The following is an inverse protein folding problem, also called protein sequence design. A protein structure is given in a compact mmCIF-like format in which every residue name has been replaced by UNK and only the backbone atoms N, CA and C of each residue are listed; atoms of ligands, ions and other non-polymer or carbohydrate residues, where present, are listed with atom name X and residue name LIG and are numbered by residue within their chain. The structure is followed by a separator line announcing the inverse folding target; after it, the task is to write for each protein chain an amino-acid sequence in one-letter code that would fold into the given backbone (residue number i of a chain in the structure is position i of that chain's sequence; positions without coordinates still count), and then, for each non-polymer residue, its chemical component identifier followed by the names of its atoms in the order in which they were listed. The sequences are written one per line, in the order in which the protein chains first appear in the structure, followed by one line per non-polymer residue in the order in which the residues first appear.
data_IF_642095620010
#
_entry.id   IF_642095620010
#
_cell.length_a   1.000
_cell.length_b   1.000
_cell.length_c   1.000
_cell.angle_alpha   90.00
_cell.angle_beta   90.00
_cell.angle_gamma   90.00
#
_symmetry.space_group_name_H-M   'P 1'
#
loop_
_entity.id
_entity.type
_entity.pdbx_description
1 polymer ?
#
# COMPACT_ATOMS: atom_id res chain seq x y z
N UNK A 1 -13.16 13.00 12.93
CA UNK A 1 -11.63 12.54 12.32
C UNK A 1 -10.76 13.56 11.85
N UNK A 2 -9.89 13.37 12.26
CA UNK A 2 -8.62 14.34 12.21
C UNK A 2 -8.04 14.15 10.84
N UNK A 3 -7.37 15.57 10.07
CA UNK A 3 -6.92 15.47 8.54
C UNK A 3 -6.28 14.34 8.40
N UNK A 4 -5.40 13.51 9.25
CA UNK A 4 -4.00 13.10 9.45
C UNK A 4 -4.67 11.57 9.27
N UNK A 5 -6.07 11.36 9.82
CA UNK A 5 -6.83 10.23 10.46
C UNK A 5 -7.47 9.54 8.66
N UNK A 6 -7.91 11.03 7.61
CA UNK A 6 -8.49 10.87 7.02
C UNK A 6 -7.57 10.42 5.73
N UNK A 7 -6.63 10.90 5.96
CA UNK A 7 -5.37 10.50 4.77
C UNK A 7 -4.87 9.25 5.09
N UNK A 8 -4.73 8.89 6.44
CA UNK A 8 -4.73 7.25 6.61
C UNK A 8 -5.54 6.09 5.92
N UNK A 9 -6.94 6.43 5.89
CA UNK A 9 -7.66 5.91 5.54
C UNK A 9 -7.84 5.93 3.66
N UNK A 10 -7.85 7.10 3.80
CA UNK A 10 -8.14 7.12 2.13
C UNK A 10 -6.47 5.90 1.20
N UNK A 11 -5.19 6.05 2.11
CA UNK A 11 -4.12 6.07 1.08
C UNK A 11 -4.26 4.16 1.41
N UNK A 12 -4.56 3.78 2.49
CA UNK A 12 -5.32 2.50 2.57
C UNK A 12 -6.28 1.95 2.17
N UNK A 13 -7.36 3.01 1.78
CA UNK A 13 -8.28 2.49 0.90
C UNK A 13 -7.44 2.12 -0.69
N UNK A 14 -7.05 3.16 -1.24
CA UNK A 14 -6.53 3.45 -2.34
C UNK A 14 -5.01 2.21 -2.88
N UNK A 15 -4.27 1.72 -1.57
CA UNK A 15 -3.38 0.78 -1.71
C UNK A 15 -4.42 -0.41 -1.83
N UNK A 16 -5.40 -0.89 -1.24
CA UNK A 16 -6.30 -2.28 -1.29
C UNK A 16 -7.29 -1.64 -2.60
N UNK A 17 -7.52 -1.29 -3.21
CA UNK A 17 -8.37 -0.94 -4.72
C UNK A 17 -7.49 -0.76 -5.35
N UNK A 18 -6.67 -0.15 -5.43
CA UNK A 18 -5.25 -0.84 -6.71
C UNK A 18 -4.78 -2.25 -6.84
N UNK A 19 -4.65 -2.69 -5.55
CA UNK A 19 -4.24 -4.40 -5.52
C UNK A 19 -5.44 -4.97 -5.87
N UNK A 20 -6.69 -4.94 -4.89
CA UNK A 20 -7.63 -6.06 -5.73
C UNK A 20 -8.23 -5.69 -7.19
N UNK A 21 -7.96 -4.42 -7.56
CA UNK A 21 -8.06 -4.28 -8.92
C UNK A 21 -7.57 -4.81 -10.33
N UNK A 22 -6.20 -4.91 -9.49
CA UNK A 22 -5.08 -5.48 -10.42
C UNK A 22 -5.34 -7.10 -10.25
N UNK A 23 -5.27 -7.68 -9.33
CA UNK A 23 -5.99 -9.16 -9.12
C UNK A 23 -7.11 -9.67 -9.78
N UNK A 24 -8.12 -8.46 -10.08
CA UNK A 24 -9.19 -8.75 -10.53
C UNK A 24 -8.82 -8.74 -11.99
N UNK A 25 -8.18 -8.67 -12.70
CA UNK A 25 -7.69 -7.95 -14.25
C UNK A 25 -7.40 -9.25 -14.65
N UNK A 26 -6.22 -9.47 -13.81
CA UNK A 26 -5.26 -10.90 -13.88
C UNK A 26 -6.32 -12.00 -13.82
N UNK A 27 -7.10 -12.01 -13.19
CA UNK A 27 -7.79 -13.11 -12.62
C UNK A 27 -9.06 -13.64 -14.31
N UNK A 28 -10.01 -12.17 -13.82
CA UNK A 28 -10.72 -12.36 -15.43
C UNK A 28 -9.83 -12.49 -17.04
N UNK A 29 -8.50 -11.99 -16.83
CA UNK A 29 -7.47 -12.23 -18.24
C UNK A 29 -7.49 -13.28 -18.46
N UNK A 30 -6.92 -14.37 -17.21
CA UNK A 30 -6.85 -15.85 -17.34
C UNK A 30 -7.79 -16.40 -17.81
N UNK A 31 -9.31 -15.91 -17.69
CA UNK A 31 -10.27 -16.94 -18.38
C UNK A 31 -10.76 -18.41 -17.99
N UNK A 32 -9.93 -19.14 -16.67
CA UNK A 32 -9.81 -20.15 -16.40
C UNK A 32 -8.05 -20.98 -17.16
N UNK A 33 -7.76 -20.36 -17.75
CA UNK A 33 -6.17 -20.75 -18.09
C UNK A 33 -5.45 -20.30 -17.01
N UNK A 34 -4.36 -21.16 -17.31
CA UNK A 34 -3.00 -21.18 -16.37
C UNK A 34 -2.86 -19.09 -16.33
N UNK A 35 -2.56 -18.32 -14.78
CA UNK A 35 -2.11 -17.07 -14.81
C UNK A 35 -1.10 -16.61 -15.02
N UNK A 36 0.05 -17.32 -15.25
CA UNK A 36 1.32 -17.16 -15.67
C UNK A 36 1.75 -16.77 -17.43
N UNK A 37 0.71 -16.87 -18.16
CA UNK A 37 0.37 -16.89 -19.81
C UNK A 37 -0.48 -15.38 -19.94
N UNK A 38 -0.82 -14.95 -19.12
CA UNK A 38 -1.56 -13.61 -19.06
C UNK A 38 -0.39 -12.97 -19.02
N UNK A 39 -0.28 -11.50 -19.85
CA UNK A 39 0.32 -10.40 -19.50
C UNK A 39 -0.15 -9.70 -18.24
N UNK A 40 0.60 -9.63 -17.72
CA UNK A 40 0.45 -9.06 -16.48
C UNK A 40 1.23 -7.85 -16.19
N UNK A 41 2.08 -7.75 -17.04
CA UNK A 41 2.90 -6.46 -17.25
C UNK A 41 2.30 -5.42 -17.13
N UNK A 42 2.01 -4.88 -18.39
CA UNK A 42 0.63 -3.83 -18.29
C UNK A 42 -0.36 -3.77 -17.14
N UNK A 43 -0.89 -4.39 -16.84
CA UNK A 43 -1.92 -4.06 -15.30
C UNK A 43 -1.14 -4.22 -14.32
N UNK A 44 -0.32 -4.63 -13.95
CA UNK A 44 1.22 -4.71 -12.55
C UNK A 44 1.74 -2.87 -12.82
N UNK A 45 1.74 -2.57 -13.49
CA UNK A 45 2.71 -1.57 -13.86
C UNK A 45 1.57 0.08 -13.83
N UNK A 46 0.62 -0.40 -14.25
CA UNK A 46 -0.77 0.68 -14.58
C UNK A 46 -0.99 0.99 -13.20
N UNK A 47 -1.63 -0.67 -12.24
CA UNK A 47 -1.86 -0.71 -11.08
C UNK A 47 -1.13 0.72 -10.18
N UNK A 48 0.14 -0.01 -10.22
CA UNK A 48 1.42 0.82 -9.24
C UNK A 48 0.87 2.51 -10.09
N UNK A 49 0.68 2.68 -10.85
CA UNK A 49 1.15 4.39 -11.52
C UNK A 49 -0.28 4.88 -11.25
N UNK A 50 -1.22 4.69 -11.29
CA UNK A 50 -2.76 4.81 -11.09
C UNK A 50 -2.56 5.10 -9.75
N UNK A 51 -1.99 3.93 -8.38
CA UNK A 51 -1.87 4.01 -7.35
C UNK A 51 -1.33 5.28 -6.44
N UNK A 52 -0.26 5.60 -6.94
CA UNK A 52 0.94 6.98 -7.40
C UNK A 52 0.05 8.39 -7.14
N UNK A 53 -0.39 8.03 -8.58
CA UNK A 53 -0.88 9.47 -8.91
C UNK A 53 -2.43 9.61 -8.29
N UNK A 54 -3.35 8.80 -7.79
CA UNK A 54 -4.09 8.98 -7.38
C UNK A 54 -3.76 9.29 -5.45
N UNK A 55 -2.68 8.60 -4.98
CA UNK A 55 -2.07 9.10 -3.87
C UNK A 55 -1.91 10.66 -4.12
N UNK A 56 -0.87 11.15 -4.75
CA UNK A 56 -0.17 12.83 -4.57
C UNK A 56 -1.42 13.39 -5.09
N UNK A 57 -2.82 13.05 -5.69
CA UNK A 57 -3.72 13.80 -6.01
C UNK A 57 -4.64 14.42 -4.73
N UNK A 58 -4.80 13.28 -4.16
CA UNK A 58 -5.57 13.06 -2.71
C UNK A 58 -4.68 13.69 -1.65
N UNK A 59 -3.56 13.77 -1.58
CA UNK A 59 -2.67 14.42 -0.50
C UNK A 59 -2.82 16.11 -0.85
N UNK A 60 -2.52 16.75 -2.31
CA UNK A 60 -2.89 17.53 -2.56
C UNK A 60 -4.14 18.32 -2.42
N UNK A 61 -4.99 17.61 -2.89
CA UNK A 61 -6.40 17.81 -2.29
C UNK A 61 -6.71 18.11 -0.62
N UNK A 62 -6.46 17.12 -0.13
CA UNK A 62 -6.34 16.87 1.42
C UNK A 62 -5.60 18.63 2.16
N UNK A 63 -4.44 18.86 1.60
CA UNK A 63 -3.29 19.94 1.90
C UNK A 63 -4.11 21.46 1.90
N UNK A 64 -5.18 21.00 0.06
CA UNK A 64 -5.56 22.60 -0.31
C UNK A 64 -6.60 22.90 0.65
N UNK A 65 -7.48 22.14 1.31
CA UNK A 65 -8.74 22.16 2.29
C UNK A 65 -8.40 22.35 2.88
N UNK A 66 -7.02 21.76 4.34
CA UNK A 66 -6.58 21.99 5.08
C UNK A 66 -5.85 23.37 5.42
N UNK A 67 -5.56 24.16 4.48
CA UNK A 67 -4.77 25.15 4.32
C UNK A 67 -5.45 25.93 5.41
N UNK A 68 -6.81 25.96 6.18
CA UNK A 68 -7.20 27.04 6.67
C UNK A 68 -7.05 27.09 8.43
N UNK A 69 -5.79 25.91 8.67
CA UNK A 69 -5.68 25.47 10.00
C UNK A 69 -4.26 24.92 9.60
N UNK A 70 -3.16 25.91 9.31
CA UNK A 70 -1.76 25.51 9.50
C UNK A 70 -1.40 24.88 11.00
N UNK A 71 -2.64 23.95 11.23
CA UNK A 71 -1.47 22.53 12.47
C UNK A 71 -0.30 22.29 12.00
N UNK A 72 0.55 22.81 12.53
CA UNK A 72 2.03 21.97 12.67
C UNK A 72 1.82 20.86 12.88
N UNK A 73 1.96 19.46 12.19
CA UNK A 73 2.04 18.25 12.48
C UNK A 73 2.79 18.30 14.06
N UNK A 74 1.76 17.94 14.79
CA UNK A 74 2.15 17.66 16.41
C UNK A 74 3.09 16.40 16.39
N UNK A 75 4.00 16.51 17.70
CA UNK A 75 5.23 15.60 17.73
C UNK A 75 4.44 14.46 17.84
N UNK A 76 2.90 14.21 18.49
CA UNK A 76 2.25 12.98 18.87
C UNK A 76 1.73 12.26 16.59
N UNK A 77 1.71 13.29 16.09
CA UNK A 77 1.65 12.75 14.66
C UNK A 77 2.47 12.15 13.94
N UNK A 78 3.52 12.81 14.22
CA UNK A 78 4.99 12.17 13.35
C UNK A 78 5.45 10.17 14.37
N UNK A 79 5.51 10.68 15.52
CA UNK A 79 5.26 9.42 16.48
C UNK A 79 4.53 8.47 15.65
N UNK A 80 3.12 8.57 15.62
CA UNK A 80 2.25 7.52 14.51
C UNK A 80 2.35 7.41 13.12
N UNK A 81 2.95 8.47 12.35
CA UNK A 81 3.68 8.63 10.83
C UNK A 81 4.90 7.41 11.27
N UNK A 82 5.94 7.87 11.97
CA UNK A 82 7.17 6.55 12.58
C UNK A 82 6.57 5.28 12.95
N UNK A 83 5.61 4.59 13.65
CA UNK A 83 4.89 3.61 13.87
C UNK A 83 4.58 2.97 12.53
N UNK A 84 3.66 3.93 11.76
CA UNK A 84 3.23 3.15 10.61
C UNK A 84 4.09 2.45 9.66
N UNK A 85 4.74 3.40 9.33
CA UNK A 85 6.26 2.92 8.10
C UNK A 85 7.00 1.89 8.70
N UNK A 86 7.48 1.75 10.21
CA UNK A 86 7.96 0.75 11.22
C UNK A 86 7.49 -0.83 10.81
N UNK A 87 5.93 -0.44 11.04
CA UNK A 87 4.93 -1.86 10.91
C UNK A 87 4.83 -2.03 9.40
N UNK A 88 4.69 -0.95 8.33
CA UNK A 88 4.70 -1.33 6.89
C UNK A 88 5.89 -2.20 6.44
N UNK A 89 7.28 -1.61 7.29
CA UNK A 89 8.46 -1.99 6.19
C UNK A 89 8.75 -3.66 6.67
N UNK A 90 8.01 -4.06 7.52
CA UNK A 90 7.68 -5.59 7.83
C UNK A 90 6.88 -6.40 6.35
N UNK A 91 6.20 -5.81 6.01
CA UNK A 91 5.71 -6.50 5.17
C UNK A 91 6.13 -6.03 3.76
N UNK A 92 7.09 -5.39 3.03
CA UNK A 92 8.09 -5.18 2.10
C UNK A 92 9.16 -6.10 2.33
N UNK A 93 9.66 -6.60 3.92
CA UNK A 93 11.04 -7.77 3.92
C UNK A 93 11.01 -8.99 3.67
N UNK A 94 8.87 -9.43 4.21
CA UNK A 94 8.73 -10.60 4.03
C UNK A 94 8.22 -10.72 2.32
N UNK A 95 7.42 -9.56 1.31
CA UNK A 95 7.61 -9.67 -0.01
C UNK A 95 8.52 -9.55 -0.60
N UNK A 96 9.87 -9.40 -0.19
CA UNK A 96 10.88 -9.14 -0.63
C UNK A 96 11.91 -10.32 -0.70
N UNK A 97 11.96 -11.20 1.08
CA UNK A 97 12.32 -12.45 1.19
C UNK A 97 11.66 -13.55 0.14
N UNK A 98 10.22 -13.24 -0.02
CA UNK A 98 9.72 -14.58 -0.90
C UNK A 98 10.27 -14.93 -2.08
N UNK A 99 10.14 -13.17 -2.61
CA UNK A 99 10.52 -13.02 -4.20
C UNK A 99 11.84 -13.33 -4.65
N UNK A 100 12.94 -13.12 -3.52
CA UNK A 100 13.98 -13.58 -3.30
C UNK A 100 14.52 -15.16 -3.64
N UNK A 101 13.47 -15.74 -2.83
CA UNK A 101 13.27 -17.32 -2.61
C UNK A 101 12.69 -18.02 -3.87
N UNK A 102 11.79 -17.15 -4.43
CA UNK A 102 11.00 -18.11 -5.79
C UNK A 102 12.41 -17.55 -7.24
N UNK A 103 12.76 -16.35 -6.92
CA UNK A 103 14.02 -16.47 -8.14
C UNK A 103 15.17 -17.54 -7.64
N UNK A 104 15.22 -17.85 -6.70
CA UNK A 104 16.45 -18.94 -6.79
C UNK A 104 16.17 -20.15 -7.18
N UNK A 105 14.77 -20.20 -6.85
CA UNK A 105 14.15 -21.84 -7.13
C UNK A 105 14.13 -21.66 -8.62
N UNK A 106 14.23 -20.26 -9.22
CA UNK A 106 13.81 -20.17 -10.76
C UNK A 106 12.73 -20.39 -11.07
N UNK A 107 11.75 -20.11 -10.55
CA UNK A 107 10.29 -19.92 -10.62
C UNK A 107 9.40 -19.04 -11.55
N UNK A 108 8.50 -19.80 -12.11
CA UNK A 108 8.43 -17.96 -13.28
C UNK A 108 8.02 -16.65 -12.60
N UNK A 109 8.99 -15.78 -13.66
CA UNK A 109 9.15 -14.15 -13.24
C UNK A 109 7.16 -13.80 -12.84
N UNK A 110 6.57 -14.48 -13.58
CA UNK A 110 4.80 -13.77 -12.95
C UNK A 110 5.07 -13.97 -11.14
N UNK A 111 5.19 -14.71 -10.79
CA UNK A 111 5.29 -15.76 -9.23
C UNK A 111 6.14 -14.20 -8.21
N UNK A 112 7.55 -14.14 -9.43
CA UNK A 112 8.15 -12.82 -8.46
C UNK A 112 7.96 -11.72 -8.20
N UNK A 113 7.23 -11.37 -9.61
CA UNK A 113 6.45 -9.75 -9.60
C UNK A 113 5.56 -9.73 -8.87
N UNK A 114 4.52 -10.59 -8.71
CA UNK A 114 3.59 -10.78 -8.14
C UNK A 114 3.77 -11.03 -5.87
N UNK A 115 4.82 -11.66 -5.67
CA UNK A 115 4.95 -11.98 -4.32
C UNK A 115 5.71 -10.49 -3.80
N UNK A 116 6.59 -9.81 -4.92
CA UNK A 116 7.13 -8.39 -4.44
C UNK A 116 5.86 -7.27 -4.50
N UNK A 117 4.93 -7.34 -5.27
CA UNK A 117 3.67 -6.57 -5.29
C UNK A 117 2.57 -6.84 -4.31
N UNK A 118 2.47 -8.06 -4.13
CA UNK A 118 1.84 -8.29 -2.84
C UNK A 118 2.76 -7.67 -1.29
N UNK A 119 4.04 -7.87 -1.70
CA UNK A 119 4.93 -7.22 -0.48
C UNK A 119 4.95 -5.70 0.07
N UNK A 120 4.65 -5.02 -1.23
CA UNK A 120 4.61 -3.57 -1.31
C UNK A 120 3.08 -3.27 -0.63
N UNK A 121 2.13 -4.24 -1.48
CA UNK A 121 0.40 -4.01 -0.92
C UNK A 121 0.54 -4.21 0.54
N UNK A 122 1.13 -5.15 1.43
CA UNK A 122 0.83 -5.37 2.68
C UNK A 122 1.22 -4.68 3.58
N UNK A 123 2.81 -4.07 2.84
CA UNK A 123 3.48 -2.86 3.63
C UNK A 123 2.58 -1.69 3.92
N UNK A 124 1.69 -1.00 2.53
CA UNK A 124 0.54 -0.05 2.89
C UNK A 124 -0.44 -0.32 3.43
N UNK A 125 -1.02 -1.54 3.40
CA UNK A 125 -2.16 -1.77 4.28
C UNK A 125 -1.54 -1.96 5.71
N UNK A 126 -0.38 -2.45 6.12
CA UNK A 126 0.03 -2.86 7.60
C UNK A 126 0.45 -1.14 8.01
N UNK A 127 1.15 -0.42 7.46
CA UNK A 127 1.03 0.95 7.57
C UNK A 127 -0.12 1.48 7.94
N UNK A 128 -1.47 1.75 6.89
CA UNK A 128 -2.76 2.27 7.13
C UNK A 128 -2.84 1.74 8.11
N UNK A 129 -3.20 0.38 8.75
CA UNK A 129 -3.92 -0.02 9.48
C UNK A 129 -3.13 0.42 11.07
N UNK A 130 -1.52 0.42 10.89
CA UNK A 130 -0.95 0.46 12.20
C UNK A 130 -1.26 2.61 12.74
N UNK A 131 -1.31 3.04 11.79
CA UNK A 131 -2.06 4.74 12.18
C UNK A 131 -2.95 4.88 12.41
N UNK A 132 -4.42 3.81 12.11
CA UNK A 132 -5.67 4.00 12.58
C UNK A 132 -5.57 3.80 13.65
N UNK A 133 -5.38 2.41 13.94
CA UNK A 133 -5.51 2.07 15.03
C UNK A 133 -4.65 2.95 16.67
N UNK A 134 -3.32 3.60 16.22
CA UNK A 134 -2.63 4.20 16.72
C UNK A 134 -3.41 5.83 17.02
N UNK A 135 -4.16 6.01 15.84
CA UNK A 135 -5.17 7.49 16.06
C UNK A 135 -6.78 7.21 16.92
N UNK A 136 -7.05 5.79 16.98
CA UNK A 136 -8.03 5.50 17.95
C UNK A 136 -7.86 5.43 19.20
N UNK A 137 -6.89 4.47 19.18
CA UNK A 137 -6.58 4.06 20.61
C UNK A 137 -5.54 4.51 21.37
N UNK A 138 -5.05 5.66 20.78
CA UNK A 138 -3.54 5.87 21.14
C UNK A 138 -2.14 5.52 21.14
N UNK A 139 -1.78 5.95 20.69
CA UNK A 139 -0.22 5.00 21.22
C UNK A 139 -0.16 4.78 22.71
N UNK A 140 -0.12 3.13 22.93
CA UNK A 140 0.50 2.58 24.38
C UNK A 140 1.91 3.24 23.96
N UNK A 141 2.62 4.07 25.16
CA UNK A 141 4.12 4.54 25.15
C UNK A 141 4.52 3.37 26.61
N UNK A 142 5.12 2.08 25.86
CA UNK A 142 5.59 1.23 26.80
C UNK A 142 7.06 1.52 27.02
#
# INVERSE_FOLDING_TARGET
MTAEEKRATVQLVCVLGAYLAYVAIVLVRAAGGPVTAVDYVAPLVGSILVSIVVSIVVNIVINAVSSTSRDRKDARDRTIDRFGEHSGRWGLIAGATLALILAMLRVDPFWIANALYLGFALAGVTAGLAKLVAYRRGLRTW
#
